data_IF_145775132150
#
_entry.id   IF_145775132150
#
_cell.length_a   1.000
_cell.length_b   1.000
_cell.length_c   1.000
_cell.angle_alpha   90.00
_cell.angle_beta   90.00
_cell.angle_gamma   90.00
#
_symmetry.space_group_name_H-M   'P 1'
#
loop_
_entity.id
_entity.type
_entity.pdbx_description
1 polymer ?
#
# COMPACT_ATOMS: atom_id res chain seq x y z
N UNK A 1 12.76 36.01 0.35
CA UNK A 1 13.01 34.70 0.75
C UNK A 1 12.74 33.51 0.33
N UNK A 2 13.20 33.33 -0.95
CA UNK A 2 12.43 31.32 -1.75
C UNK A 2 12.67 30.36 -0.85
N UNK A 3 11.19 30.23 -0.15
CA UNK A 3 11.13 29.20 0.66
C UNK A 3 11.35 27.79 -0.48
N UNK A 4 12.60 27.41 -0.62
CA UNK A 4 12.91 26.32 -1.50
C UNK A 4 11.58 25.19 -1.39
N UNK A 5 10.66 24.81 -2.32
CA UNK A 5 9.54 23.67 -1.97
C UNK A 5 10.60 22.44 -1.70
N UNK A 6 11.67 22.38 -0.97
CA UNK A 6 12.08 21.08 -0.77
C UNK A 6 11.20 19.78 -0.70
N UNK A 7 10.00 19.67 -0.02
CA UNK A 7 8.94 19.15 0.22
C UNK A 7 8.52 18.63 -1.28
N UNK A 8 8.56 19.26 -2.44
CA UNK A 8 7.67 19.07 -3.49
C UNK A 8 9.05 17.94 -4.44
N UNK A 9 10.24 18.80 -4.17
CA UNK A 9 11.13 18.14 -4.34
C UNK A 9 11.40 16.58 -4.32
N UNK A 10 11.81 16.76 -3.28
CA UNK A 10 11.87 15.00 -2.32
C UNK A 10 10.63 14.30 -2.64
N UNK A 11 9.43 14.78 -3.18
CA UNK A 11 8.08 14.06 -3.43
C UNK A 11 8.09 13.98 -4.57
N UNK A 12 8.38 14.30 -6.07
CA UNK A 12 9.46 14.21 -6.87
C UNK A 12 10.20 12.86 -7.15
N UNK A 13 11.48 13.44 -6.58
CA UNK A 13 12.69 12.25 -6.31
C UNK A 13 11.85 10.92 -6.08
N UNK A 14 11.18 10.60 -4.60
CA UNK A 14 10.67 9.61 -4.19
C UNK A 14 9.71 8.73 -5.86
N UNK A 15 8.63 9.81 -6.08
CA UNK A 15 7.70 9.42 -7.22
C UNK A 15 8.81 8.79 -8.38
N UNK A 16 9.63 9.62 -8.68
CA UNK A 16 10.53 8.90 -9.72
C UNK A 16 11.33 7.77 -9.19
N UNK A 17 11.79 7.56 -8.21
CA UNK A 17 12.30 6.53 -7.68
C UNK A 17 11.47 4.94 -7.88
N UNK A 18 9.71 5.32 -7.29
CA UNK A 18 8.94 4.65 -7.31
C UNK A 18 8.48 3.59 -8.98
N UNK A 19 8.44 5.10 -9.88
CA UNK A 19 8.68 4.28 -11.42
C UNK A 19 9.67 3.54 -12.12
N UNK A 20 10.71 4.53 -11.56
CA UNK A 20 12.14 3.65 -12.38
C UNK A 20 12.28 2.25 -11.32
N UNK A 21 11.89 1.87 -10.16
CA UNK A 21 11.67 0.93 -9.89
C UNK A 21 10.68 -0.24 -10.25
N UNK A 22 9.21 0.38 -10.67
CA UNK A 22 8.49 -0.20 -11.44
C UNK A 22 8.09 -0.72 -12.68
N UNK A 23 9.26 0.33 -13.17
CA UNK A 23 9.37 -0.02 -14.64
C UNK A 23 11.03 -1.32 -14.96
N UNK A 24 12.13 -0.96 -13.94
CA UNK A 24 12.61 -1.98 -13.56
C UNK A 24 12.46 -3.22 -13.27
N UNK A 25 11.59 -3.35 -12.07
CA UNK A 25 11.00 -4.91 -11.42
C UNK A 25 9.85 -5.43 -12.49
N UNK A 26 10.11 -5.27 -13.81
CA UNK A 26 8.73 -5.63 -14.60
C UNK A 26 9.09 -6.89 -15.06
N UNK A 27 9.73 -7.76 -14.09
CA UNK A 27 10.44 -8.91 -14.29
C UNK A 27 8.78 -9.70 -13.69
N UNK A 28 8.52 -10.73 -15.17
CA UNK A 28 7.17 -11.32 -14.51
C UNK A 28 7.78 -12.43 -13.23
N UNK A 29 7.02 -12.57 -12.25
CA UNK A 29 6.54 -13.90 -11.38
C UNK A 29 5.40 -14.68 -11.76
N UNK A 30 5.58 -15.95 -11.61
CA UNK A 30 4.11 -16.42 -11.84
C UNK A 30 3.96 -16.74 -10.18
N UNK A 31 2.43 -16.43 -10.26
CA UNK A 31 1.63 -16.72 -8.98
C UNK A 31 0.65 -17.71 -9.42
N UNK A 32 1.05 -18.68 -8.24
CA UNK A 32 0.51 -19.62 -8.32
C UNK A 32 -0.77 -19.83 -7.26
N UNK A 33 -1.86 -19.43 -7.36
CA UNK A 33 -2.96 -19.76 -6.55
C UNK A 33 -4.22 -20.55 -6.34
N UNK A 34 -4.50 -21.18 -5.55
CA UNK A 34 -5.39 -22.43 -5.73
C UNK A 34 -5.46 -23.47 -7.07
N UNK A 35 -6.05 -22.86 -8.03
CA UNK A 35 -6.60 -23.12 -9.01
C UNK A 35 -6.19 -22.12 -10.08
N UNK A 36 -5.29 -21.12 -9.87
CA UNK A 36 -5.35 -20.05 -10.77
C UNK A 36 -3.80 -19.75 -11.23
N UNK A 37 -3.28 -19.85 -12.18
CA UNK A 37 -1.81 -19.67 -12.79
C UNK A 37 -1.89 -18.56 -13.53
N UNK A 38 -0.75 -17.56 -12.78
CA UNK A 38 -1.21 -16.54 -14.04
C UNK A 38 0.58 -15.62 -13.39
N UNK A 39 0.98 -14.84 -14.69
CA UNK A 39 1.93 -14.27 -14.71
C UNK A 39 1.50 -12.63 -14.56
N UNK A 40 2.40 -12.25 -13.69
CA UNK A 40 1.98 -10.93 -13.10
C UNK A 40 3.12 -10.22 -12.46
N UNK A 41 3.96 -8.80 -13.15
CA UNK A 41 4.71 -8.00 -12.73
C UNK A 41 4.82 -8.04 -11.38
N UNK A 42 6.45 -8.40 -10.29
CA UNK A 42 6.03 -8.52 -9.13
C UNK A 42 6.05 -7.29 -8.48
N UNK A 43 6.37 -6.53 -9.17
CA UNK A 43 5.82 -4.88 -8.31
C UNK A 43 4.58 -4.22 -8.57
N UNK A 44 3.83 -5.15 -9.00
CA UNK A 44 2.50 -5.30 -9.15
C UNK A 44 1.58 -6.06 -7.71
N UNK A 45 2.42 -6.56 -7.51
CA UNK A 45 1.83 -7.81 -6.33
C UNK A 45 2.21 -7.53 -4.90
N UNK A 46 3.29 -6.53 -5.02
CA UNK A 46 4.26 -5.50 -3.54
C UNK A 46 3.43 -5.01 -3.53
N UNK A 47 2.73 -3.84 -4.70
CA UNK A 47 2.29 -2.64 -4.65
C UNK A 47 0.74 -3.08 -4.15
N UNK A 48 0.18 -4.03 -4.63
CA UNK A 48 -1.17 -4.55 -4.09
C UNK A 48 -1.18 -4.95 -2.59
N UNK A 49 0.08 -5.74 -2.23
CA UNK A 49 -0.24 -6.28 -1.30
C UNK A 49 0.35 -4.70 0.02
N UNK A 50 0.96 -3.99 -0.42
CA UNK A 50 1.28 -2.88 0.55
C UNK A 50 -0.01 -2.28 0.95
N UNK A 51 -1.01 -2.24 -0.16
CA UNK A 51 -1.82 -1.12 -0.35
C UNK A 51 -3.02 -1.86 0.26
N UNK A 52 -3.32 -3.25 0.50
CA UNK A 52 -4.33 -4.32 1.26
C UNK A 52 -4.33 -3.97 2.69
N UNK A 53 -2.88 -3.80 3.10
CA UNK A 53 -1.96 -4.06 4.49
C UNK A 53 -3.05 -2.88 5.13
N UNK A 54 -2.64 -1.44 4.65
CA UNK A 54 -3.19 -0.12 5.32
C UNK A 54 -4.63 -0.38 5.44
N UNK A 55 -5.13 -0.83 4.03
CA UNK A 55 -7.02 -1.17 3.91
C UNK A 55 -7.12 -2.01 5.28
N UNK A 56 -6.46 -3.43 5.23
CA UNK A 56 -6.89 -3.89 6.48
C UNK A 56 -6.87 -3.25 7.35
N UNK A 57 -5.36 -2.69 7.64
CA UNK A 57 -5.26 -1.91 9.05
C UNK A 57 -6.42 -1.27 9.83
N UNK A 58 -6.93 0.14 8.98
CA UNK A 58 -7.66 0.37 9.05
C UNK A 58 -9.03 -0.03 9.31
N UNK A 59 -9.47 -1.11 8.28
CA UNK A 59 -10.73 -1.64 8.63
C UNK A 59 -10.83 -2.52 10.24
N UNK A 60 -9.44 -2.86 10.15
CA UNK A 60 -9.89 -4.01 11.53
C UNK A 60 -9.50 -2.69 13.31
N UNK A 61 -9.14 -1.60 12.60
CA UNK A 61 -8.88 -0.40 13.69
C UNK A 61 -10.39 0.40 13.70
N UNK A 62 -10.96 0.81 12.80
CA UNK A 62 -12.52 0.95 12.54
C UNK A 62 -13.05 -0.24 13.52
N UNK A 63 -13.37 -1.13 12.78
CA UNK A 63 -13.95 -2.45 13.92
C UNK A 63 -13.45 -2.48 15.52
N UNK A 64 -12.46 -2.73 15.63
CA UNK A 64 -12.28 -2.19 17.21
C UNK A 64 -12.63 -1.10 17.53
N UNK A 65 -12.68 0.30 17.18
CA UNK A 65 -13.28 1.35 17.86
C UNK A 65 -14.76 0.93 18.18
N UNK A 66 -15.21 0.77 17.16
CA UNK A 66 -16.95 0.48 16.98
C UNK A 66 -17.24 -0.29 18.10
N UNK A 67 -16.46 -1.49 18.37
CA UNK A 67 -17.03 -2.46 19.31
C UNK A 67 -16.74 -2.08 20.82
N UNK A 68 -15.76 -0.97 21.06
CA UNK A 68 -15.21 -0.84 22.63
C UNK A 68 -16.56 0.89 23.09
N UNK A 69 -16.83 1.42 21.69
CA UNK A 69 -17.93 2.45 21.91
C UNK A 69 -19.77 2.18 22.73
N UNK A 70 -20.04 0.45 22.08
CA UNK A 70 -20.86 -0.45 23.22
C UNK A 70 -20.41 -0.61 24.21
N UNK A 71 -19.41 -1.23 24.85
CA UNK A 71 -18.90 -1.70 25.78
C UNK A 71 -19.47 -0.64 26.96
N UNK A 72 -19.06 0.80 26.73
CA UNK A 72 -19.22 1.82 27.42
C UNK A 72 -20.27 2.58 28.10
N UNK A 73 -21.65 2.35 27.18
CA UNK A 73 -22.59 2.53 27.11
C UNK A 73 -24.14 1.59 28.29
N UNK A 74 -23.18 0.13 28.19
CA UNK A 74 -24.07 -0.53 29.39
C UNK A 74 -23.00 -0.96 30.17
N UNK A 75 -21.99 -0.37 30.70
CA UNK A 75 -21.78 -0.32 32.22
C UNK A 75 -21.28 0.85 33.23
#
# INVERSE_FOLDING_TARGET
>A
QIAFPWRLVSALAVFGIIVIFALQNTQSVDVNFLFWDFSIKLIVVITATMVLSVVFGDMIDWWWRRRKKKHKEEA
#
